data_IF_599857071819
#
_entry.id   IF_599857071819
#
_cell.length_a   1.000
_cell.length_b   1.000
_cell.length_c   1.000
_cell.angle_alpha   90.00
_cell.angle_beta   90.00
_cell.angle_gamma   90.00
#
_symmetry.space_group_name_H-M   'P 1'
#
loop_
_entity.id
_entity.type
_entity.pdbx_description
1 polymer ?
#
# COMPACT_ATOMS: atom_id res chain seq x y z
N UNK A 1 -16.42 17.02 7.52
CA UNK A 1 -15.76 15.63 7.82
C UNK A 1 -14.76 14.83 7.12
N UNK A 2 -14.69 15.04 5.53
CA UNK A 2 -13.34 14.51 4.36
C UNK A 2 -12.04 14.70 4.71
N UNK A 3 -11.74 16.53 5.11
CA UNK A 3 -10.49 16.51 5.61
C UNK A 3 -9.87 15.85 6.50
N UNK A 4 -10.01 15.49 7.35
CA UNK A 4 -9.46 14.54 8.79
C UNK A 4 -8.65 13.46 8.23
N UNK A 5 -9.54 12.36 7.56
CA UNK A 5 -8.99 11.20 7.20
C UNK A 5 -8.28 11.35 5.96
N UNK A 6 -8.41 12.27 4.97
CA UNK A 6 -7.63 12.42 3.83
C UNK A 6 -6.11 12.56 4.31
N UNK A 7 -5.79 13.91 5.11
CA UNK A 7 -4.79 13.82 6.15
C UNK A 7 -3.99 12.69 6.81
N UNK A 8 -4.99 11.79 7.15
CA UNK A 8 -4.17 10.69 7.94
C UNK A 8 -3.99 9.53 7.08
N UNK A 9 -4.37 9.12 5.66
CA UNK A 9 -3.57 8.22 4.66
C UNK A 9 -2.89 9.27 4.28
N UNK A 10 -2.79 10.04 3.79
CA UNK A 10 -0.93 10.71 3.41
C UNK A 10 0.21 10.68 4.34
N UNK A 11 -0.56 10.70 6.12
CA UNK A 11 0.91 10.55 6.43
C UNK A 11 0.82 8.72 6.73
N UNK A 12 0.06 7.95 6.61
CA UNK A 12 0.44 7.06 6.95
C UNK A 12 1.38 6.46 5.60
N UNK A 13 0.83 6.73 4.29
CA UNK A 13 1.77 6.92 2.83
C UNK A 13 3.27 7.24 2.60
N UNK A 14 3.51 8.86 3.61
CA UNK A 14 4.55 9.08 3.92
C UNK A 14 5.72 8.37 4.84
N UNK A 15 4.64 7.91 5.88
CA UNK A 15 5.08 7.00 6.54
C UNK A 15 6.12 5.89 6.25
N UNK A 16 5.14 4.88 5.48
CA UNK A 16 5.47 3.85 4.88
C UNK A 16 6.67 4.33 3.76
N UNK A 17 6.52 5.16 2.84
CA UNK A 17 7.90 5.73 2.43
C UNK A 17 9.26 5.56 2.74
N UNK A 18 8.97 6.34 3.69
CA UNK A 18 10.51 6.46 4.88
C UNK A 18 10.93 5.55 5.01
N UNK A 19 10.06 4.36 5.62
CA UNK A 19 10.54 2.99 6.26
C UNK A 19 10.71 2.18 4.68
N UNK A 20 10.47 2.35 3.55
CA UNK A 20 10.87 1.91 2.34
C UNK A 20 12.21 2.16 2.00
N UNK A 21 12.44 3.53 2.33
CA UNK A 21 14.21 4.19 1.99
C UNK A 21 14.51 4.35 2.93
N UNK A 22 14.60 3.85 4.38
CA UNK A 22 15.40 3.24 5.33
C UNK A 22 15.87 1.84 5.18
N UNK A 23 15.35 0.91 4.62
CA UNK A 23 15.82 -0.19 4.44
C UNK A 23 16.16 -0.87 2.97
N UNK A 24 16.39 0.43 2.24
CA UNK A 24 17.14 0.55 0.85
C UNK A 24 16.02 -0.21 -0.10
N UNK A 25 14.40 -0.35 0.07
CA UNK A 25 13.77 -1.77 -0.74
C UNK A 25 13.08 -0.35 -1.70
N UNK A 26 12.88 0.85 -1.88
CA UNK A 26 12.98 1.60 -2.06
C UNK A 26 13.80 2.68 -2.84
N UNK A 27 14.91 2.15 -3.48
CA UNK A 27 16.05 2.91 -4.46
C UNK A 27 16.18 3.38 -5.93
N UNK A 28 17.08 3.26 -6.02
CA UNK A 28 17.62 4.08 -7.56
C UNK A 28 17.37 2.77 -8.56
N UNK A 29 16.83 1.92 -8.13
CA UNK A 29 16.40 0.90 -8.89
C UNK A 29 15.19 0.58 -8.78
N UNK A 30 14.30 1.05 -7.76
CA UNK A 30 13.26 1.11 -7.68
C UNK A 30 11.80 2.13 -8.32
N UNK A 31 10.77 1.84 -8.71
CA UNK A 31 9.65 2.66 -8.93
C UNK A 31 8.88 2.48 -7.64
N UNK A 32 8.13 4.11 -7.47
CA UNK A 32 6.91 3.62 -6.68
C UNK A 32 5.71 4.30 -7.54
N UNK A 33 4.81 3.56 -7.27
CA UNK A 33 3.44 4.45 -8.34
C UNK A 33 2.14 4.49 -7.04
N UNK A 34 2.10 5.99 -6.77
CA UNK A 34 0.71 6.19 -5.95
C UNK A 34 -0.49 5.81 -6.79
N UNK A 35 -1.63 5.19 -6.38
CA UNK A 35 -3.34 5.22 -6.76
C UNK A 35 -3.16 4.33 -7.75
N UNK A 36 -2.25 3.32 -8.11
CA UNK A 36 -2.15 2.31 -9.36
C UNK A 36 -3.71 1.80 -9.82
N UNK A 37 -4.34 2.26 -10.68
CA UNK A 37 -5.51 1.43 -11.52
C UNK A 37 -4.99 0.15 -11.95
N UNK A 38 -6.24 -0.83 -11.25
CA UNK A 38 -6.26 -2.19 -11.70
C UNK A 38 -7.14 -2.76 -12.54
N UNK A 39 -6.63 -4.10 -12.70
CA UNK A 39 -8.49 -4.72 -13.34
C UNK A 39 -9.40 -4.02 -13.96
N UNK A 40 -8.42 -3.11 -15.14
CA UNK A 40 -9.76 -2.27 -15.64
C UNK A 40 -10.50 -1.06 -14.80
N UNK A 41 -9.30 -0.60 -14.10
CA UNK A 41 -10.02 0.47 -12.77
C UNK A 41 -11.01 -0.34 -11.92
N UNK A 42 -11.49 -1.55 -12.30
CA UNK A 42 -12.53 -1.83 -11.06
C UNK A 42 -11.75 -1.91 -9.22
N UNK A 43 -10.14 -1.70 -9.55
CA UNK A 43 -9.25 -1.29 -8.07
C UNK A 43 -8.51 -0.94 -8.37
N UNK A 44 -7.58 -0.61 -7.16
CA UNK A 44 -6.85 0.12 -6.99
C UNK A 44 -5.69 0.08 -5.95
N UNK A 45 -3.89 0.09 -6.34
CA UNK A 45 -3.23 -0.51 -5.22
C UNK A 45 -3.04 1.17 -4.93
N UNK A 46 -3.23 1.34 -3.71
CA UNK A 46 -2.75 2.56 -3.02
C UNK A 46 -1.42 3.28 -2.76
N UNK A 47 -0.30 2.04 -2.70
CA UNK A 47 0.75 2.39 -3.44
C UNK A 47 1.44 0.74 -3.75
N UNK A 48 1.79 1.24 -4.73
CA UNK A 48 2.38 -0.09 -5.59
C UNK A 48 4.33 0.55 -5.83
N UNK A 49 5.16 -0.72 -5.38
CA UNK A 49 6.30 -0.52 -5.50
C UNK A 49 7.08 -1.88 -6.26
N UNK A 50 8.01 -1.71 -7.47
CA UNK A 50 8.73 -2.22 -8.38
C UNK A 50 9.74 -2.16 -7.65
N UNK A 51 10.76 -3.33 -7.57
CA UNK A 51 11.61 -3.01 -6.92
C UNK A 51 12.69 -4.35 -7.63
N UNK A 52 12.04 -4.98 -8.86
CA UNK A 52 12.43 -6.47 -8.76
C UNK A 52 11.37 -7.48 -8.61
N UNK A 53 10.82 -6.93 -7.47
CA UNK A 53 9.30 -7.50 -7.01
C UNK A 53 7.95 -6.97 -7.49
N UNK A 54 6.69 -7.31 -8.05
CA UNK A 54 5.63 -6.39 -7.71
C UNK A 54 5.17 -6.08 -6.21
N UNK A 55 5.25 -5.48 -5.15
CA UNK A 55 4.33 -5.09 -4.09
C UNK A 55 3.29 -4.26 -4.01
N UNK A 56 2.09 -4.65 -3.41
CA UNK A 56 1.03 -3.91 -2.85
C UNK A 56 0.95 -3.54 -1.80
N UNK A 57 1.03 -2.23 -1.77
CA UNK A 57 0.53 -1.78 -0.03
C UNK A 57 -1.13 -0.85 -0.06
N UNK A 58 -2.02 -1.88 0.67
CA UNK A 58 -3.26 -0.82 1.43
C UNK A 58 -3.25 -0.20 2.34
N UNK A 59 -3.97 0.75 2.22
CA UNK A 59 -3.89 1.77 2.98
C UNK A 59 -4.61 2.42 3.80
N UNK A 60 -5.01 1.84 5.59
CA UNK A 60 -6.23 1.36 6.27
C UNK A 60 -6.39 2.58 7.59
N UNK A 61 -7.25 3.38 7.43
CA UNK A 61 -7.51 4.22 8.15
C UNK A 61 -8.27 2.50 10.17
N UNK A 62 -7.90 3.39 11.30
CA UNK A 62 -8.11 2.19 11.79
C UNK A 62 -9.88 2.13 12.30
N UNK A 63 -10.77 2.82 11.21
CA UNK A 63 -11.97 2.81 11.52
C UNK A 63 -12.25 1.79 10.15
N UNK A 64 -11.72 0.83 9.19
CA UNK A 64 -11.39 0.00 8.27
C UNK A 64 -11.72 -1.11 8.68
N UNK A 65 -12.96 -2.22 8.63
CA UNK A 65 -13.12 -3.91 9.33
C UNK A 65 -12.57 -4.58 8.34
N UNK A 66 -11.68 -5.42 8.92
CA UNK A 66 -10.54 -6.58 8.63
C UNK A 66 -11.17 -7.45 7.15
N UNK A 67 -12.57 -7.45 6.99
CA UNK A 67 -13.31 -8.28 6.26
C UNK A 67 -13.37 -8.14 5.00
N UNK A 68 -12.75 -7.49 4.39
CA UNK A 68 -12.10 -6.60 3.13
C UNK A 68 -11.18 -7.90 2.42
N UNK A 69 -10.14 -7.79 3.32
CA UNK A 69 -8.26 -7.86 2.58
C UNK A 69 -8.46 -9.23 2.23
N UNK A 70 -8.95 -10.47 2.69
CA UNK A 70 -8.11 -11.47 2.87
C UNK A 70 -9.26 -12.02 1.27
N UNK A 71 -10.19 -11.33 0.65
CA UNK A 71 -10.80 -11.99 -0.19
C UNK A 71 -10.22 -10.84 -1.06
N UNK A 72 -9.33 -9.69 -1.14
CA UNK A 72 -9.13 -9.29 -2.40
C UNK A 72 -7.57 -9.49 -2.21
N UNK A 73 -7.08 -9.94 -1.65
CA UNK A 73 -5.15 -10.42 -2.35
C UNK A 73 -5.60 -11.60 -3.25
N UNK A 74 -6.14 -12.37 -3.89
CA UNK A 74 -6.72 -12.93 -4.68
C UNK A 74 -7.06 -12.51 -5.88
N UNK A 75 -7.37 -11.42 -6.06
CA UNK A 75 -7.44 -9.98 -7.41
C UNK A 75 -5.85 -9.38 -7.64
N UNK A 76 -5.03 -9.74 -6.97
CA UNK A 76 -3.83 -8.74 -7.35
C UNK A 76 -3.09 -9.80 -7.85
N UNK A 77 -2.89 -10.99 -7.17
CA UNK A 77 -2.02 -12.08 -7.79
C UNK A 77 -1.94 -12.24 -9.54
N UNK A 78 -3.37 -12.15 -9.88
CA UNK A 78 -3.19 -12.04 -12.10
C UNK A 78 -2.65 -10.85 -12.50
N UNK A 79 -2.36 -10.38 -11.53
CA UNK A 79 -1.62 -9.07 -11.83
C UNK A 79 -0.19 -8.94 -11.91
N UNK A 80 0.48 -9.78 -11.04
CA UNK A 80 1.52 -10.05 -10.77
C UNK A 80 2.30 -9.79 -9.50
N UNK A 81 1.21 -9.11 -8.57
CA UNK A 81 1.70 -9.01 -7.48
C UNK A 81 2.22 -10.14 -6.72
N UNK A 82 3.24 -10.01 -5.95
CA UNK A 82 3.84 -11.10 -5.27
C UNK A 82 3.81 -11.18 -3.49
N UNK A 83 3.54 -9.81 -3.51
CA UNK A 83 3.33 -9.46 -1.75
C UNK A 83 2.44 -8.28 -1.63
N UNK A 84 1.24 -8.60 -0.90
CA UNK A 84 -0.04 -7.25 -0.75
C UNK A 84 0.29 -7.55 0.72
N UNK A 85 0.76 -6.02 1.45
CA UNK A 85 0.49 -5.89 2.67
C UNK A 85 0.25 -4.69 3.49
N UNK A 86 -0.94 -4.71 4.19
CA UNK A 86 -1.51 -3.33 4.73
C UNK A 86 -0.54 -3.14 6.01
N UNK A 87 -0.91 -1.28 5.54
CA UNK A 87 -0.44 -0.43 6.84
C UNK A 87 -1.40 0.35 7.39
N UNK A 88 -1.14 0.45 8.86
CA UNK A 88 -2.40 1.63 9.01
C UNK A 88 -1.50 2.20 10.24
N UNK A 89 -2.25 3.69 10.78
CA UNK A 89 -1.85 4.44 11.37
C UNK A 89 -0.98 4.30 12.86
N UNK A 90 -0.99 3.08 13.50
CA UNK A 90 -0.44 2.93 14.80
C UNK A 90 0.99 1.64 14.90
N UNK A 91 0.95 1.54 13.64
CA UNK A 91 1.70 0.87 13.29
C UNK A 91 2.95 1.30 12.60
N UNK A 92 4.33 1.24 13.52
CA UNK A 92 5.73 1.32 13.20
C UNK A 92 5.95 -0.12 12.70
N UNK A 93 6.25 -0.25 10.99
CA UNK A 93 6.74 -0.91 10.21
C UNK A 93 7.76 -1.94 10.83
N UNK A 94 7.73 -2.62 11.95
CA UNK A 94 8.44 -3.70 12.47
C UNK A 94 8.21 -3.92 14.49
N UNK A 95 7.22 -4.24 14.37
CA UNK A 95 6.72 -5.02 15.93
C UNK A 95 6.68 -6.22 15.37
#
# INVERSE_FOLDING_TARGET
MASSSIKKEDSIKAALIDWLIERNELNDNAVLINELPIANFSRRVDLALANGKLHAYEIKSDSDSLARLEGQISTYIPYGFQDVSRRQGSESPGA
#
